data_IF_467098566618
#
_entry.id   IF_467098566618
#
_cell.length_a   1.000
_cell.length_b   1.000
_cell.length_c   1.000
_cell.angle_alpha   90.00
_cell.angle_beta   90.00
_cell.angle_gamma   90.00
#
_symmetry.space_group_name_H-M   'P 1'
#
loop_
_entity.id
_entity.type
_entity.pdbx_description
1 polymer ?
#
# COMPACT_ATOMS: atom_id res chain seq x y z
N UNK A 1 34.94 6.17 1.44
CA UNK A 1 36.30 5.10 0.24
C UNK A 1 35.93 4.11 1.03
N UNK A 2 35.77 2.32 0.08
CA UNK A 2 36.12 1.15 0.80
C UNK A 2 34.82 1.05 1.37
N UNK A 3 34.28 -0.45 1.40
CA UNK A 3 34.72 -1.52 0.66
C UNK A 3 33.39 -2.53 0.15
N UNK A 4 33.43 -3.13 -1.27
CA UNK A 4 32.44 -3.65 -1.82
C UNK A 4 32.98 -5.10 -1.53
N UNK A 5 32.27 -6.14 -0.53
CA UNK A 5 32.57 -7.61 -0.73
C UNK A 5 31.73 -8.31 -1.73
N UNK A 6 32.23 -8.54 -2.68
CA UNK A 6 31.48 -9.33 -3.84
C UNK A 6 32.12 -10.99 -3.47
N UNK A 7 31.63 -11.96 -3.15
CA UNK A 7 31.62 -13.78 -3.50
C UNK A 7 31.38 -14.20 -4.68
N UNK A 8 32.17 -14.44 -5.28
CA UNK A 8 31.99 -15.58 -6.38
C UNK A 8 32.80 -16.51 -5.70
N UNK A 9 31.94 -17.80 -5.85
CA UNK A 9 32.09 -19.36 -5.92
C UNK A 9 32.05 -19.86 -7.02
N UNK A 10 33.00 -20.64 -7.20
CA UNK A 10 33.90 -21.40 -8.31
C UNK A 10 32.68 -22.60 -8.54
N UNK A 11 32.77 -23.00 -10.25
CA UNK A 11 32.03 -24.57 -10.38
C UNK A 11 33.27 -25.69 -10.68
N UNK A 12 33.18 -26.59 -9.73
CA UNK A 12 34.22 -27.69 -9.72
C UNK A 12 33.66 -28.68 -10.91
N UNK A 13 34.31 -28.88 -12.01
CA UNK A 13 33.69 -29.98 -13.19
C UNK A 13 34.25 -31.44 -12.60
N UNK A 14 34.01 -32.48 -13.08
CA UNK A 14 34.53 -33.83 -13.34
C UNK A 14 33.75 -34.61 -13.87
N UNK A 15 34.64 -35.19 -14.96
CA UNK A 15 34.11 -35.47 -16.24
C UNK A 15 33.93 -37.16 -15.60
N UNK A 16 33.04 -38.10 -16.26
CA UNK A 16 32.99 -39.09 -16.08
C UNK A 16 32.06 -39.76 -17.82
N UNK A 17 32.48 -40.25 -18.70
CA UNK A 17 32.72 -41.66 -19.67
C UNK A 17 31.20 -42.19 -19.94
N UNK A 18 30.95 -42.47 -21.58
CA UNK A 18 30.39 -44.29 -21.81
C UNK A 18 28.86 -44.16 -22.77
N UNK A 19 29.57 -43.99 -23.81
CA UNK A 19 28.80 -44.54 -25.42
C UNK A 19 27.31 -45.48 -25.17
N UNK A 20 26.62 -44.80 -25.99
CA UNK A 20 26.13 -45.88 -27.43
C UNK A 20 24.59 -45.95 -27.17
N UNK A 21 23.84 -45.52 -27.84
CA UNK A 21 22.55 -46.24 -28.40
C UNK A 21 21.54 -47.29 -28.54
N UNK A 22 20.40 -46.38 -29.40
CA UNK A 22 19.19 -47.12 -29.56
C UNK A 22 18.10 -46.04 -29.56
N UNK A 23 17.30 -46.37 -31.54
CA UNK A 23 16.78 -45.98 -31.79
C UNK A 23 15.19 -46.60 -31.44
N UNK A 24 14.44 -45.95 -31.27
CA UNK A 24 12.75 -46.62 -31.44
C UNK A 24 11.56 -45.37 -32.10
N UNK A 25 11.16 -45.04 -33.38
CA UNK A 25 10.16 -44.21 -33.38
C UNK A 25 9.09 -44.95 -33.33
N UNK A 26 7.53 -44.52 -32.80
CA UNK A 26 6.60 -44.67 -33.11
C UNK A 26 5.70 -43.83 -33.13
N UNK A 27 5.09 -43.68 -34.17
CA UNK A 27 3.97 -42.56 -34.46
C UNK A 27 2.57 -42.74 -33.81
N UNK A 28 1.77 -42.14 -33.43
CA UNK A 28 0.23 -41.76 -32.91
C UNK A 28 -0.05 -40.53 -33.47
N UNK A 29 -0.72 -39.86 -34.58
CA UNK A 29 -1.80 -38.75 -34.64
C UNK A 29 -2.81 -39.37 -34.39
N UNK A 30 -3.84 -38.18 -33.26
CA UNK A 30 -5.30 -38.02 -33.46
C UNK A 30 -5.52 -36.48 -33.30
N UNK A 31 -6.87 -36.45 -33.45
CA UNK A 31 -6.63 -35.07 -34.40
C UNK A 31 -7.35 -34.07 -32.80
N UNK A 32 -6.83 -32.77 -33.55
CA UNK A 32 -7.62 -31.52 -32.57
C UNK A 32 -9.09 -31.49 -32.29
N UNK A 33 -9.91 -31.24 -31.20
CA UNK A 33 -10.86 -30.65 -31.19
C UNK A 33 -11.25 -29.60 -29.14
N UNK A 34 -10.68 -28.24 -29.93
CA UNK A 34 -10.78 -27.98 -28.19
C UNK A 34 -12.57 -27.49 -28.07
N UNK A 35 -13.05 -27.58 -27.59
CA UNK A 35 -14.16 -27.04 -26.55
C UNK A 35 -13.93 -26.21 -25.57
N UNK A 36 -14.60 -24.70 -26.16
CA UNK A 36 -14.33 -23.78 -25.14
C UNK A 36 -15.65 -23.49 -24.56
N UNK A 37 -15.15 -23.96 -23.01
CA UNK A 37 -15.94 -23.90 -21.68
C UNK A 37 -16.21 -22.28 -21.09
N UNK A 38 -16.93 -21.60 -22.07
CA UNK A 38 -17.39 -20.38 -21.05
C UNK A 38 -18.02 -20.40 -19.64
N UNK A 39 -17.16 -20.52 -19.16
CA UNK A 39 -18.07 -20.02 -17.58
C UNK A 39 -18.22 -18.27 -17.33
N UNK A 40 -19.80 -18.65 -17.69
CA UNK A 40 -20.70 -17.32 -17.31
C UNK A 40 -20.64 -17.18 -15.48
N UNK A 41 -19.58 -15.78 -15.09
CA UNK A 41 -20.25 -15.39 -13.76
C UNK A 41 -21.11 -15.22 -13.31
N UNK A 42 -21.96 -15.35 -12.78
CA UNK A 42 -23.40 -14.46 -12.13
C UNK A 42 -22.80 -12.92 -11.87
N UNK A 43 -24.23 -12.13 -12.04
CA UNK A 43 -24.12 -10.72 -12.40
C UNK A 43 -25.41 -10.51 -10.88
N UNK A 44 -24.04 -10.10 -9.67
CA UNK A 44 -24.56 -9.82 -8.46
C UNK A 44 -25.06 -8.53 -8.38
N UNK A 45 -26.25 -7.64 -8.62
CA UNK A 45 -26.97 -6.85 -8.26
C UNK A 45 -27.36 -6.71 -6.95
N UNK A 46 -26.52 -5.59 -5.96
CA UNK A 46 -27.29 -5.34 -5.09
C UNK A 46 -26.58 -3.85 -4.89
N UNK A 47 -28.18 -2.84 -5.13
CA UNK A 47 -27.72 -1.55 -5.01
C UNK A 47 -28.07 -1.10 -3.84
N UNK A 48 -26.68 -0.59 -2.67
CA UNK A 48 -26.87 -0.01 -1.58
C UNK A 48 -26.60 1.60 -2.19
N UNK A 49 -27.92 1.92 -2.11
CA UNK A 49 -27.67 3.65 -1.97
C UNK A 49 -26.85 4.44 -0.71
N UNK A 50 -25.43 4.09 -1.01
CA UNK A 50 -24.82 5.34 -0.31
C UNK A 50 -23.57 6.42 -1.26
N UNK A 51 -24.54 7.74 -0.21
CA UNK A 51 -24.40 9.16 -0.25
C UNK A 51 -23.01 9.59 -1.02
N UNK A 52 -22.77 9.29 -2.52
CA UNK A 52 -21.68 9.75 -3.27
C UNK A 52 -21.56 11.27 -3.08
N UNK A 53 -20.03 11.48 -2.23
CA UNK A 53 -19.68 12.73 -2.24
C UNK A 53 -18.59 12.79 -3.52
N UNK A 54 -19.30 13.65 -4.38
CA UNK A 54 -18.96 13.77 -5.87
C UNK A 54 -17.49 14.66 -5.58
N UNK A 55 -16.65 14.65 -6.45
CA UNK A 55 -15.11 15.37 -6.91
C UNK A 55 -13.94 15.23 -6.29
N UNK A 56 -12.95 14.56 -6.82
CA UNK A 56 -11.87 15.08 -6.43
C UNK A 56 -11.32 16.48 -7.33
N UNK A 57 -11.79 17.41 -7.63
CA UNK A 57 -11.20 18.64 -8.11
C UNK A 57 -10.23 18.75 -7.29
N UNK A 58 -9.27 19.46 -7.65
CA UNK A 58 -7.88 20.16 -6.66
C UNK A 58 -8.50 20.96 -5.72
N UNK A 59 -8.74 20.46 -4.86
CA UNK A 59 -9.18 21.08 -3.43
C UNK A 59 -8.16 21.94 -2.86
N UNK A 60 -8.15 23.23 -2.71
CA UNK A 60 -7.99 24.07 -1.52
C UNK A 60 -6.83 23.87 -0.61
N UNK A 61 -6.13 23.71 0.31
CA UNK A 61 -5.83 23.53 1.49
C UNK A 61 -6.80 23.82 2.66
N UNK A 62 -7.50 24.84 2.33
CA UNK A 62 -8.42 25.21 3.46
C UNK A 62 -9.41 24.16 3.25
N UNK A 63 -9.82 24.02 2.29
CA UNK A 63 -10.90 23.12 2.01
C UNK A 63 -10.75 21.26 2.11
N UNK A 64 -9.53 21.14 1.81
CA UNK A 64 -8.90 19.37 2.60
C UNK A 64 -8.74 19.61 3.79
N UNK A 65 -8.73 21.21 4.67
CA UNK A 65 -8.65 20.87 6.30
C UNK A 65 -10.11 21.48 6.67
N UNK A 66 -10.86 21.42 5.95
CA UNK A 66 -12.04 21.46 6.57
C UNK A 66 -13.06 20.64 6.29
N UNK A 67 -12.47 19.23 5.94
CA UNK A 67 -12.65 17.92 5.97
C UNK A 67 -13.60 17.41 7.50
N UNK A 68 -15.25 17.73 7.08
CA UNK A 68 -16.11 17.13 8.19
C UNK A 68 -15.83 15.30 8.71
N UNK A 69 -14.78 14.48 7.67
CA UNK A 69 -14.82 13.40 8.41
C UNK A 69 -13.36 13.03 9.24
N UNK A 70 -12.33 14.25 9.38
CA UNK A 70 -11.59 14.19 9.75
C UNK A 70 -11.16 14.97 11.24
N UNK A 71 -10.66 14.63 12.65
CA UNK A 71 -10.68 15.19 13.66
C UNK A 71 -9.38 15.97 13.40
N UNK A 72 -9.36 17.67 13.82
CA UNK A 72 -8.16 18.09 13.57
C UNK A 72 -7.37 18.23 15.10
N UNK A 73 -6.37 17.52 15.40
CA UNK A 73 -5.81 17.59 16.66
C UNK A 73 -5.04 18.47 16.80
N UNK A 74 -4.70 18.73 18.31
CA UNK A 74 -3.76 19.53 19.02
C UNK A 74 -2.65 18.78 18.72
N UNK A 75 -1.15 19.32 19.04
CA UNK A 75 0.22 18.59 19.07
C UNK A 75 -0.20 18.33 20.36
N UNK A 76 -0.28 18.99 21.74
CA UNK A 76 -0.67 18.30 23.06
C UNK A 76 -1.20 16.87 23.07
N UNK A 77 -2.62 16.73 22.47
CA UNK A 77 -3.52 15.93 22.39
C UNK A 77 -2.52 14.52 21.67
N UNK A 78 -1.85 14.36 20.74
CA UNK A 78 -1.09 13.83 20.05
C UNK A 78 0.60 13.43 20.91
N UNK A 79 0.91 14.44 21.49
CA UNK A 79 2.06 14.30 23.21
C UNK A 79 1.40 13.26 23.91
N UNK A 80 -0.15 13.45 24.32
CA UNK A 80 -0.53 13.06 25.52
C UNK A 80 -0.58 11.45 25.01
N UNK A 81 -1.27 11.24 23.82
CA UNK A 81 -1.63 9.75 23.51
C UNK A 81 -0.76 9.17 23.10
N UNK A 82 0.30 9.87 22.90
CA UNK A 82 1.62 8.94 22.30
C UNK A 82 2.83 8.52 23.51
N UNK A 83 2.54 9.23 25.00
CA UNK A 83 3.55 9.34 26.22
C UNK A 83 4.48 10.18 26.11
N UNK A 84 4.17 11.52 25.21
CA UNK A 84 5.55 12.11 24.41
C UNK A 84 6.40 11.49 23.78
N UNK A 85 5.84 10.45 22.52
CA UNK A 85 6.42 10.39 21.20
C UNK A 85 7.42 9.01 22.21
N UNK A 86 7.23 8.62 23.12
CA UNK A 86 8.08 7.79 23.61
C UNK A 86 8.89 6.49 22.73
N UNK A 87 10.37 6.60 22.64
CA UNK A 87 10.30 5.38 21.93
C UNK A 87 10.33 3.96 22.01
N UNK A 88 9.65 3.47 23.33
CA UNK A 88 9.21 2.59 23.77
C UNK A 88 7.65 2.55 23.04
N UNK A 89 7.21 3.32 22.23
CA UNK A 89 6.30 2.74 21.53
C UNK A 89 6.19 3.17 19.90
N UNK A 90 7.41 3.19 19.68
CA UNK A 90 8.13 3.29 18.48
C UNK A 90 7.59 2.10 17.58
N UNK A 91 6.39 2.25 16.52
CA UNK A 91 6.50 1.09 15.40
C UNK A 91 6.83 0.89 14.29
N UNK A 92 7.02 1.92 13.77
CA UNK A 92 7.79 2.21 12.41
C UNK A 92 8.80 3.47 12.55
N UNK A 93 9.97 3.58 11.51
CA UNK A 93 10.47 4.58 11.48
C UNK A 93 11.30 4.61 9.50
N UNK A 94 11.19 5.65 8.91
CA UNK A 94 11.68 5.43 7.56
C UNK A 94 11.61 6.82 6.81
N UNK A 95 11.59 6.68 5.54
CA UNK A 95 11.74 8.16 4.58
C UNK A 95 10.31 9.30 5.04
N UNK A 96 9.28 9.13 5.38
CA UNK A 96 8.34 9.68 5.85
C UNK A 96 8.21 9.81 7.46
N UNK A 97 9.41 9.57 7.87
CA UNK A 97 9.36 9.83 9.56
C UNK A 97 9.10 9.34 10.35
N UNK A 98 8.32 8.73 11.67
CA UNK A 98 8.02 8.45 13.05
C UNK A 98 6.75 7.92 13.13
N UNK A 99 6.43 6.42 13.32
CA UNK A 99 5.25 6.11 13.23
C UNK A 99 5.03 5.89 15.26
N UNK A 100 4.50 6.26 16.33
CA UNK A 100 4.05 6.37 17.20
C UNK A 100 2.89 5.09 17.64
N UNK A 101 2.98 4.36 18.62
CA UNK A 101 1.23 3.92 18.94
C UNK A 101 0.66 4.84 19.93
N UNK A 102 0.03 4.82 19.80
CA UNK A 102 -1.14 5.87 21.02
C UNK A 102 -2.50 5.16 21.18
N UNK A 103 -2.89 6.18 22.23
CA UNK A 103 -4.34 5.64 22.90
C UNK A 103 -5.44 6.55 23.19
N UNK A 104 -6.47 6.30 22.65
CA UNK A 104 -7.41 7.34 22.67
C UNK A 104 -8.74 7.01 23.13
N UNK A 105 -9.47 7.81 23.60
CA UNK A 105 -10.90 6.97 24.14
C UNK A 105 -12.04 6.87 22.70
N UNK A 106 -12.69 6.03 22.65
CA UNK A 106 -13.22 5.66 21.45
C UNK A 106 -14.35 6.59 20.94
N UNK A 107 -14.93 7.30 21.79
CA UNK A 107 -16.02 8.58 21.27
C UNK A 107 -15.13 9.70 21.20
N UNK A 108 -14.62 10.23 22.62
CA UNK A 108 -14.12 11.69 22.34
C UNK A 108 -13.13 11.91 21.86
N UNK A 109 -12.26 10.88 21.78
CA UNK A 109 -10.74 11.04 20.37
C UNK A 109 -10.29 11.61 21.41
N UNK A 110 -10.05 11.61 22.97
CA UNK A 110 -8.83 12.03 24.16
C UNK A 110 -8.55 11.56 23.98
N UNK A 111 -6.70 11.71 24.55
CA UNK A 111 -5.68 10.45 24.81
C UNK A 111 -6.24 10.25 26.05
N UNK A 112 -5.80 8.62 26.15
CA UNK A 112 -6.34 7.68 26.93
C UNK A 112 -5.30 6.94 27.78
N UNK A 113 -5.38 5.57 28.94
CA UNK A 113 -4.14 4.93 29.40
C UNK A 113 -3.16 4.22 28.30
N UNK A 114 -2.63 3.54 28.16
CA UNK A 114 -2.19 2.24 27.27
C UNK A 114 -2.52 1.24 28.02
N UNK A 115 -3.28 0.79 27.32
CA UNK A 115 -3.97 -0.29 27.41
C UNK A 115 -5.29 -0.39 27.90
N UNK A 116 -6.13 0.86 27.59
CA UNK A 116 -6.97 1.31 27.59
C UNK A 116 -7.79 2.28 26.48
N UNK A 117 -8.78 1.95 25.88
CA UNK A 117 -9.25 2.77 24.60
C UNK A 117 -8.68 2.16 23.62
N UNK A 118 -8.99 3.22 22.60
CA UNK A 118 -8.95 2.54 20.92
C UNK A 118 -7.38 2.66 20.85
N UNK A 119 -6.93 1.83 20.41
CA UNK A 119 -5.14 1.71 20.12
C UNK A 119 -4.89 2.71 18.48
N UNK A 120 -4.21 3.91 18.61
CA UNK A 120 -4.12 4.28 17.20
C UNK A 120 -2.60 4.19 16.60
N UNK A 121 -2.11 4.86 15.17
CA UNK A 121 -0.63 5.08 15.24
C UNK A 121 -0.73 6.62 14.42
N UNK A 122 0.22 6.73 15.39
CA UNK A 122 0.73 8.24 15.70
C UNK A 122 1.67 8.63 14.09
N UNK A 123 1.44 9.21 13.07
CA UNK A 123 2.59 9.61 12.10
C UNK A 123 3.10 10.67 12.33
N UNK A 124 4.12 10.97 12.64
CA UNK A 124 4.83 12.24 13.09
C UNK A 124 5.77 12.61 11.92
N UNK A 125 5.37 13.24 10.80
CA UNK A 125 6.34 13.45 9.45
C UNK A 125 7.85 14.08 9.84
N UNK A 126 8.80 14.00 9.38
CA UNK A 126 10.34 14.52 9.42
C UNK A 126 9.78 16.14 9.11
N UNK A 127 10.73 16.85 9.08
CA UNK A 127 10.50 18.53 9.06
C UNK A 127 11.53 18.48 8.04
N UNK A 128 11.38 17.72 6.79
CA UNK A 128 11.68 17.82 5.57
C UNK A 128 11.27 18.80 4.69
N UNK A 129 10.62 20.08 4.87
CA UNK A 129 9.95 21.26 4.12
C UNK A 129 8.98 21.06 3.16
N UNK A 130 8.72 21.56 1.86
CA UNK A 130 7.97 21.62 1.26
C UNK A 130 7.18 20.01 0.73
N UNK A 131 8.70 19.25 0.59
CA UNK A 131 8.21 17.76 -0.07
C UNK A 131 7.62 17.02 0.81
N UNK A 132 7.55 17.22 2.37
CA UNK A 132 6.85 16.46 3.27
C UNK A 132 5.68 16.87 3.72
N UNK A 133 5.32 18.06 3.66
CA UNK A 133 4.27 18.74 3.73
C UNK A 133 3.15 18.86 2.55
N UNK A 134 3.48 18.69 1.56
CA UNK A 134 2.84 18.09 0.15
C UNK A 134 2.31 16.44 0.02
N UNK A 135 3.21 15.67 1.27
CA UNK A 135 2.99 14.69 0.71
C UNK A 135 1.76 14.01 2.29
N UNK A 136 2.07 14.86 2.95
CA UNK A 136 0.72 15.09 4.48
C UNK A 136 -0.25 15.48 3.89
N UNK A 137 -0.42 16.78 2.92
CA UNK A 137 -1.67 17.22 2.54
C UNK A 137 -2.08 16.18 1.73
N UNK A 138 -1.74 15.34 0.75
CA UNK A 138 -2.49 14.71 -0.54
C UNK A 138 -2.75 13.24 0.29
N UNK A 139 -2.12 13.10 1.48
CA UNK A 139 -2.60 11.47 2.16
C UNK A 139 -3.90 12.48 3.37
N UNK A 140 -4.15 13.50 3.69
CA UNK A 140 -5.16 14.21 4.06
C UNK A 140 -6.39 14.13 2.96
N UNK A 141 -6.39 14.37 1.95
CA UNK A 141 -7.19 14.82 1.47
C UNK A 141 -7.65 13.92 0.65
N UNK A 142 -6.94 12.19 0.24
CA UNK A 142 -7.39 11.46 -0.14
C UNK A 142 -7.94 10.24 0.77
N UNK A 143 -7.56 9.97 1.72
CA UNK A 143 -7.85 9.89 3.09
C UNK A 143 -9.25 10.00 4.25
N UNK A 144 -8.68 11.18 4.14
CA UNK A 144 -10.46 12.37 4.00
C UNK A 144 -11.69 12.14 3.29
N UNK A 145 -11.48 11.53 2.16
CA UNK A 145 -12.35 11.03 1.56
C UNK A 145 -12.66 9.89 1.34
N UNK A 146 -12.13 9.21 0.75
CA UNK A 146 -11.84 7.95 0.89
C UNK A 146 -11.93 6.69 1.94
N UNK A 147 -13.07 5.90 1.81
CA UNK A 147 -13.73 5.13 2.83
C UNK A 147 -13.98 3.78 2.13
N UNK A 148 -13.15 2.93 3.00
CA UNK A 148 -13.08 1.10 2.32
C UNK A 148 -12.40 -0.06 3.09
N UNK A 149 -12.83 -1.25 3.18
CA UNK A 149 -12.18 -1.76 4.32
C UNK A 149 -10.96 -2.39 3.89
N UNK A 150 -10.53 -2.40 2.90
CA UNK A 150 -9.05 -2.67 2.67
C UNK A 150 -8.41 -1.13 2.02
N UNK A 151 -8.85 -0.39 2.90
CA UNK A 151 -8.02 1.20 2.68
C UNK A 151 -7.30 1.77 4.62
N UNK A 152 -6.26 1.64 5.18
CA UNK A 152 -6.55 2.28 6.35
C UNK A 152 -7.46 3.39 6.14
N UNK A 153 -8.11 3.48 7.52
CA UNK A 153 -8.55 4.51 8.02
C UNK A 153 -8.26 6.03 8.57
N UNK A 154 -7.73 6.88 7.97
CA UNK A 154 -7.40 7.90 8.75
C UNK A 154 -7.99 8.58 9.66
N UNK A 155 -8.04 8.60 10.39
CA UNK A 155 -9.14 9.17 11.92
C UNK A 155 -8.73 10.62 12.01
N UNK A 156 -7.70 11.26 11.41
CA UNK A 156 -7.72 12.32 11.62
C UNK A 156 -5.61 12.87 11.58
N UNK A 157 -5.75 14.58 11.80
CA UNK A 157 -4.43 14.87 11.48
C UNK A 157 -4.27 16.01 12.63
N UNK A 158 -2.61 16.37 12.65
CA UNK A 158 -2.45 17.96 13.39
C UNK A 158 -1.83 18.77 12.60
N UNK A 159 -1.43 19.79 12.40
CA UNK A 159 -0.92 20.96 11.60
C UNK A 159 -0.64 22.25 13.01
N UNK A 160 0.07 22.02 13.39
CA UNK A 160 0.69 23.05 14.68
C UNK A 160 1.96 23.77 14.25
N UNK A 161 2.38 24.67 14.00
CA UNK A 161 3.58 25.33 13.75
C UNK A 161 4.19 24.57 12.61
N UNK A 162 5.47 23.48 12.46
CA UNK A 162 6.20 22.49 12.04
C UNK A 162 6.09 21.41 12.23
N UNK A 163 4.57 21.07 12.95
CA UNK A 163 4.56 19.57 13.22
C UNK A 163 3.39 19.25 12.42
N UNK A 164 3.75 18.28 11.72
CA UNK A 164 2.32 17.31 10.65
C UNK A 164 2.45 16.14 10.99
N UNK A 165 1.20 15.47 11.69
CA UNK A 165 0.98 14.38 12.29
C UNK A 165 -0.49 14.07 11.23
N UNK A 166 -0.14 12.31 11.07
CA UNK A 166 -1.60 11.84 10.68
C UNK A 166 -1.41 10.47 11.74
N UNK A 167 -3.07 10.60 11.81
CA UNK A 167 -3.80 9.56 13.07
C UNK A 167 -4.23 8.57 12.24
N UNK A 168 -4.17 7.27 12.50
CA UNK A 168 -5.22 6.47 11.67
C UNK A 168 -4.97 5.40 13.05
N UNK A 169 -6.18 4.13 12.22
CA UNK A 169 -6.15 2.84 13.29
C UNK A 169 -4.67 2.15 12.72
N UNK A 170 -4.84 1.37 14.13
CA UNK A 170 -3.59 0.90 14.69
C UNK A 170 -3.79 -0.64 13.60
N UNK A 171 -2.52 -0.95 13.31
CA UNK A 171 -2.60 -2.72 12.77
C UNK A 171 -1.59 -3.41 13.40
N UNK A 172 -2.77 -4.13 14.10
CA UNK A 172 -1.66 -4.71 15.28
C UNK A 172 -0.75 -6.44 14.37
N UNK A 173 -0.93 -6.22 13.23
CA UNK A 173 0.16 -7.74 12.56
C UNK A 173 1.23 -6.69 11.66
N UNK A 174 1.24 -5.20 11.69
CA UNK A 174 1.98 -4.36 11.07
C UNK A 174 2.28 -4.44 9.46
N UNK A 175 2.83 -4.41 9.37
CA UNK A 175 2.95 -4.66 7.27
C UNK A 175 3.45 -6.29 6.63
N UNK A 176 3.13 -6.28 5.42
CA UNK A 176 2.92 -7.27 5.18
C UNK A 176 4.10 -7.85 5.29
N UNK A 177 5.17 -6.81 4.41
CA UNK A 177 6.85 -7.22 4.18
C UNK A 177 7.27 -7.89 5.52
N UNK A 178 6.89 -7.69 6.81
CA UNK A 178 7.12 -8.06 8.01
C UNK A 178 6.91 -9.38 7.91
N UNK A 179 5.89 -10.06 7.61
CA UNK A 179 5.55 -11.27 7.17
C UNK A 179 6.21 -12.07 6.06
N UNK A 180 6.56 -11.58 5.29
CA UNK A 180 7.36 -12.33 3.75
C UNK A 180 8.79 -12.49 3.98
N UNK A 181 9.81 -10.90 4.82
CA UNK A 181 10.78 -11.37 4.94
C UNK A 181 12.19 -10.77 5.97
N UNK A 182 10.62 -10.78 6.68
CA UNK A 182 11.59 -10.74 8.56
C UNK A 182 11.42 -12.21 8.92
N UNK A 183 12.34 -13.04 9.32
CA UNK A 183 12.85 -14.15 10.00
C UNK A 183 11.84 -13.98 10.73
N UNK A 184 10.55 -14.44 10.99
CA UNK A 184 9.61 -15.02 12.14
C UNK A 184 9.79 -16.31 12.27
N UNK A 185 9.34 -16.94 13.23
CA UNK A 185 9.22 -18.55 13.37
C UNK A 185 8.32 -19.07 12.52
N UNK A 186 7.67 -18.76 11.87
CA UNK A 186 6.44 -19.52 10.76
C UNK A 186 6.14 -18.51 9.30
N UNK A 187 6.27 -18.69 8.16
CA UNK A 187 5.51 -18.03 7.12
C UNK A 187 3.76 -18.15 6.94
N UNK A 188 3.49 -16.94 6.84
CA UNK A 188 2.40 -16.81 6.58
C UNK A 188 1.58 -18.17 5.90
N UNK A 189 0.38 -18.65 6.29
CA UNK A 189 -0.51 -19.74 5.65
C UNK A 189 -0.93 -19.72 4.11
N UNK A 190 -0.87 -20.24 3.26
CA UNK A 190 -1.02 -19.84 1.77
C UNK A 190 -2.70 -19.06 1.90
N UNK A 191 -3.45 -19.70 2.58
CA UNK A 191 -4.77 -19.26 3.02
C UNK A 191 -5.40 -17.91 3.42
N UNK A 192 -3.57 -17.69 4.45
CA UNK A 192 -3.84 -16.24 4.85
C UNK A 192 -3.37 -15.21 3.96
N UNK A 193 -2.61 -16.09 2.68
CA UNK A 193 -1.59 -15.23 1.71
C UNK A 193 -2.71 -14.83 0.70
N UNK A 194 -3.56 -16.08 0.66
CA UNK A 194 -4.97 -15.67 -0.38
C UNK A 194 -5.93 -14.57 -0.21
N UNK A 195 -5.78 -14.18 1.23
CA UNK A 195 -6.69 -13.43 1.78
C UNK A 195 -6.29 -12.29 1.54
N UNK A 196 -5.18 -12.10 2.39
CA UNK A 196 -4.11 -10.51 1.26
C UNK A 196 -4.09 -10.05 0.46
N UNK A 197 -3.86 -10.98 -0.27
CA UNK A 197 -3.64 -10.82 -1.79
C UNK A 197 -5.11 -10.51 -2.55
N UNK A 198 -6.39 -10.82 -2.44
CA UNK A 198 -7.32 -10.44 -2.60
C UNK A 198 -7.93 -9.06 -1.84
N UNK A 199 -7.75 -8.51 -0.73
CA UNK A 199 -7.85 -7.71 -0.06
C UNK A 199 -7.03 -6.35 -0.96
N UNK A 200 -5.95 -6.70 -1.08
CA UNK A 200 -5.01 -5.53 -1.42
C UNK A 200 -5.91 -5.86 -3.17
N UNK A 201 -6.23 -6.59 -3.68
CA UNK A 201 -6.29 -6.18 -4.89
C UNK A 201 -8.11 -5.39 -5.18
N UNK A 202 -9.10 -5.92 -3.80
CA UNK A 202 -9.67 -5.21 -3.40
C UNK A 202 -9.66 -3.70 -3.26
N UNK A 203 -8.60 -2.98 -2.59
CA UNK A 203 -8.34 -2.01 -2.43
C UNK A 203 -7.82 -1.61 -3.50
N UNK A 204 -6.92 -2.07 -4.39
CA UNK A 204 -6.88 -1.24 -6.03
C UNK A 204 -7.64 -0.99 -6.37
N UNK A 205 -8.47 -1.64 -6.48
CA UNK A 205 -9.82 -1.84 -7.46
C UNK A 205 -11.08 -0.90 -7.37
N UNK A 206 -10.99 -0.57 -5.52
CA UNK A 206 -11.90 0.46 -5.60
C UNK A 206 -11.02 1.80 -6.02
N UNK A 207 -9.63 2.12 -5.70
CA UNK A 207 -8.83 3.22 -6.45
C UNK A 207 -9.14 3.71 -7.64
N UNK A 208 -9.50 3.02 -8.67
CA UNK A 208 -9.12 2.63 -9.84
C UNK A 208 -10.80 3.15 -10.26
N UNK A 209 -11.78 2.00 -9.52
CA UNK A 209 -13.17 1.70 -10.21
C UNK A 209 -13.88 3.42 -9.84
N UNK A 210 -13.36 3.91 -8.96
CA UNK A 210 -14.14 5.22 -8.94
C UNK A 210 -14.19 6.77 -10.11
N UNK A 211 -15.29 7.48 -10.27
CA UNK A 211 -15.38 8.14 -11.37
C UNK A 211 -14.52 9.00 -11.48
N UNK A 212 -13.84 9.46 -10.85
CA UNK A 212 -12.12 10.27 -10.65
C UNK A 212 -11.20 8.65 -10.21
N UNK A 213 -10.67 8.16 -10.94
CA UNK A 213 -9.75 7.58 -10.81
C UNK A 213 -8.28 8.05 -9.61
N UNK A 214 -7.98 7.08 -8.44
CA UNK A 214 -6.87 7.43 -7.73
C UNK A 214 -5.89 6.35 -8.03
N UNK A 215 -4.73 7.59 -8.94
CA UNK A 215 -3.38 6.11 -8.87
C UNK A 215 -2.59 6.82 -7.51
N UNK A 216 -2.32 5.21 -6.70
CA UNK A 216 -1.75 4.88 -5.40
C UNK A 216 -0.27 5.39 -5.76
N UNK A 217 0.84 4.62 -6.93
CA UNK A 217 1.68 5.11 -6.93
C UNK A 217 2.80 3.93 -6.11
N UNK A 218 2.89 3.79 -4.64
CA UNK A 218 3.17 3.33 -4.06
C UNK A 218 3.11 1.71 -3.53
N UNK A 219 2.51 0.85 -4.57
CA UNK A 219 1.85 -0.41 -4.45
C UNK A 219 2.90 -1.51 -3.72
N UNK A 220 3.78 -1.59 -2.62
CA UNK A 220 4.66 -2.64 -2.17
C UNK A 220 4.16 -3.35 -0.66
N UNK A 221 4.91 -3.98 -0.79
CA UNK A 221 4.77 -4.70 0.78
C UNK A 221 4.61 -4.31 1.88
N UNK A 222 5.60 -3.03 2.54
CA UNK A 222 5.60 -2.32 3.42
C UNK A 222 4.18 -1.37 3.22
N UNK A 223 3.22 -1.21 2.50
CA UNK A 223 2.80 -0.58 2.13
C UNK A 223 1.37 -1.19 2.58
N UNK A 224 1.24 -2.72 2.59
CA UNK A 224 0.20 -3.32 2.77
C UNK A 224 -0.07 -3.47 4.27
N UNK A 225 -0.75 -2.87 4.83
CA UNK A 225 -1.20 -3.25 6.81
C UNK A 225 -1.77 -4.55 6.54
N UNK A 226 -1.90 -4.96 7.72
CA UNK A 226 -2.55 -6.46 8.33
C UNK A 226 -3.35 -5.90 9.61
N UNK A 227 -4.53 -6.24 10.01
CA UNK A 227 -5.31 -6.15 11.04
C UNK A 227 -5.26 -7.53 12.05
N UNK A 228 -6.27 -7.48 12.96
CA UNK A 228 -5.69 -8.68 13.83
C UNK A 228 -6.37 -10.09 12.93
N UNK A 229 -7.63 -10.04 12.34
CA UNK A 229 -7.65 -10.72 11.71
C UNK A 229 -6.96 -10.99 10.11
N UNK A 230 -5.94 -10.64 9.89
CA UNK A 230 -4.63 -10.33 8.99
C UNK A 230 -6.35 -10.15 7.60
N UNK A 231 -6.93 -9.20 7.27
CA UNK A 231 -7.47 -8.24 6.25
C UNK A 231 -6.27 -7.09 5.96
N UNK A 232 -6.26 -6.75 5.14
CA UNK A 232 -5.45 -6.21 4.36
C UNK A 232 -5.72 -4.96 4.08
N UNK A 233 -5.50 -3.66 4.30
CA UNK A 233 -5.21 -2.60 4.29
C UNK A 233 -4.02 -2.11 3.35
N UNK A 234 -4.36 -1.31 1.95
CA UNK A 234 -3.31 0.12 1.71
C UNK A 234 -3.44 1.31 2.60
N UNK A 235 -1.83 1.53 2.68
CA UNK A 235 -1.61 2.65 3.89
C UNK A 235 -0.87 3.78 2.91
N UNK A 236 -0.22 4.68 3.52
CA UNK A 236 1.02 5.64 2.96
C UNK A 236 0.37 6.20 0.91
N UNK A 237 -0.55 7.38 1.22
CA UNK A 237 -1.40 7.81 0.36
C UNK A 237 -0.30 9.09 -0.04
N UNK A 238 0.45 8.97 0.63
CA UNK A 238 1.07 10.68 0.17
C UNK A 238 1.78 10.93 -1.08
N UNK A 239 2.01 9.56 -2.03
CA UNK A 239 2.26 9.40 -3.15
C UNK A 239 1.22 9.54 -4.20
N UNK A 240 -0.08 9.33 -3.49
CA UNK A 240 -1.09 9.55 -4.78
C UNK A 240 -1.61 10.03 -5.67
N UNK A 241 -1.93 9.88 -6.75
CA UNK A 241 -2.41 10.67 -7.41
C UNK A 241 -3.91 11.15 -8.22
N UNK A 242 -4.64 11.65 -8.70
CA UNK A 242 -5.36 11.87 -9.43
C UNK A 242 -5.34 11.12 -10.95
N UNK A 243 -5.57 10.28 -10.99
CA UNK A 243 -5.68 9.45 -12.17
C UNK A 243 -6.46 10.17 -13.65
N UNK A 244 -6.52 10.12 -14.69
CA UNK A 244 -6.96 10.24 -16.35
C UNK A 244 -8.44 10.45 -16.14
N UNK A 245 -8.66 11.56 -16.61
CA UNK A 245 -10.38 11.97 -16.52
C UNK A 245 -10.77 12.26 -18.24
N UNK A 246 -12.05 11.70 -18.53
CA UNK A 246 -12.64 12.04 -19.70
C UNK A 246 -11.70 11.06 -20.66
N UNK A 247 -11.48 11.19 -22.29
CA UNK A 247 -10.96 10.40 -22.96
C UNK A 247 -9.39 10.42 -22.97
N UNK A 248 -8.65 10.36 -21.31
CA UNK A 248 -7.35 10.20 -21.58
C UNK A 248 -7.17 9.00 -20.59
N UNK A 249 -6.01 8.73 -21.40
CA UNK A 249 -5.52 7.48 -21.01
C UNK A 249 -4.30 7.05 -19.82
N UNK A 250 -3.76 8.27 -19.89
CA UNK A 250 -2.61 8.46 -18.85
C UNK A 250 -2.54 10.16 -18.13
N UNK A 251 -1.79 10.01 -17.28
CA UNK A 251 -1.31 11.39 -16.75
C UNK A 251 0.04 11.47 -16.85
N UNK A 252 0.73 12.53 -17.16
CA UNK A 252 1.92 12.78 -17.43
C UNK A 252 2.67 13.66 -15.59
N UNK A 253 3.40 12.60 -15.26
CA UNK A 253 3.79 13.18 -13.91
C UNK A 253 4.97 12.76 -13.49
N UNK A 254 5.79 13.75 -12.23
CA UNK A 254 7.25 13.19 -12.33
C UNK A 254 7.57 11.62 -11.94
N UNK A 255 8.67 10.91 -12.24
CA UNK A 255 8.76 9.72 -10.87
C UNK A 255 8.84 9.50 -10.06
N UNK A 256 7.90 9.13 -9.71
CA UNK A 256 7.86 8.73 -7.90
C UNK A 256 7.28 7.27 -7.60
N UNK A 257 7.23 6.78 -6.82
CA UNK A 257 7.37 5.36 -6.16
C UNK A 257 8.72 4.49 -5.83
N UNK A 258 8.71 3.43 -5.08
CA UNK A 258 9.76 3.12 -4.95
C UNK A 258 10.10 2.15 -6.02
N UNK A 259 11.90 2.25 -5.90
CA UNK A 259 12.13 1.31 -6.95
C UNK A 259 12.59 -0.08 -6.67
N UNK A 260 12.02 -0.29 -7.68
CA UNK A 260 12.04 -1.97 -7.96
C UNK A 260 10.05 -2.38 -7.96
N UNK A 261 9.78 -1.53 -7.68
CA UNK A 261 8.13 -1.83 -7.43
C UNK A 261 7.62 -1.38 -9.14
N UNK A 262 7.96 0.25 -9.40
CA UNK A 262 7.47 0.93 -10.44
C UNK A 262 7.76 -0.23 -11.68
N UNK A 263 6.37 0.25 -12.39
CA UNK A 263 6.31 -0.06 -14.13
C UNK A 263 7.94 0.44 -14.88
N UNK A 264 8.06 -0.79 -15.44
CA UNK A 264 9.48 -0.10 -16.74
C UNK A 264 9.15 0.93 -17.74
N UNK A 265 7.94 1.43 -18.21
CA UNK A 265 7.26 2.11 -19.03
C UNK A 265 7.15 3.45 -17.87
N UNK A 266 7.06 3.44 -17.12
CA UNK A 266 6.68 4.35 -16.16
C UNK A 266 7.90 5.46 -16.07
N UNK A 267 8.70 4.60 -15.50
CA UNK A 267 10.06 5.19 -15.28
C UNK A 267 10.43 5.85 -16.56
N UNK A 268 10.48 5.15 -17.82
CA UNK A 268 11.09 5.44 -19.18
C UNK A 268 10.42 6.61 -19.70
N UNK A 269 9.08 6.58 -19.36
CA UNK A 269 8.44 7.78 -20.17
C UNK A 269 7.82 8.97 -19.01
N UNK A 270 7.44 8.65 -18.31
CA UNK A 270 7.08 9.72 -16.94
C UNK A 270 5.39 9.51 -17.32
N UNK A 271 4.96 8.33 -17.72
CA UNK A 271 3.73 8.39 -18.66
C UNK A 271 2.54 7.35 -17.11
N UNK A 272 2.19 7.99 -16.81
CA UNK A 272 1.40 6.93 -15.65
C UNK A 272 -0.15 6.48 -15.95
N UNK A 273 -0.22 5.50 -15.90
CA UNK A 273 -1.72 4.46 -16.30
C UNK A 273 -1.97 3.87 -15.30
N UNK A 274 -3.43 3.56 -15.32
CA UNK A 274 -3.81 3.10 -13.85
C UNK A 274 -3.51 1.37 -14.11
N UNK A 275 -3.21 1.49 -15.57
CA UNK A 275 -3.29 -0.80 -15.85
C UNK A 275 -1.67 -1.17 -14.87
N UNK A 276 -0.95 0.10 -14.76
CA UNK A 276 0.58 -0.33 -14.08
C UNK A 276 0.78 -0.34 -12.87
N UNK A 277 -0.57 -0.07 -12.23
CA UNK A 277 -0.44 -0.84 -10.96
C UNK A 277 -0.58 -2.46 -10.77
N UNK A 278 -0.38 -2.71 -11.73
CA UNK A 278 -0.97 -4.72 -12.01
C UNK A 278 0.81 -5.01 -12.35
N UNK A 279 1.15 -4.55 -13.22
CA UNK A 279 3.01 -4.42 -13.70
C UNK A 279 3.65 -4.92 -12.91
N UNK A 280 3.80 -4.24 -11.62
CA UNK A 280 4.76 -4.32 -10.46
C UNK A 280 5.18 -5.42 -9.90
N UNK A 281 5.04 -6.85 -10.77
CA UNK A 281 5.42 -7.84 -10.37
C UNK A 281 6.12 -8.96 -11.21
N UNK A 282 6.67 -8.56 -12.53
CA UNK A 282 7.67 -9.50 -12.81
C UNK A 282 8.50 -8.96 -13.99
N UNK A 283 9.71 -9.33 -12.82
CA UNK A 283 10.85 -9.68 -13.05
C UNK A 283 12.01 -10.33 -12.03
N UNK A 284 11.51 -11.21 -12.21
CA UNK A 284 12.61 -12.25 -11.82
C UNK A 284 13.57 -12.49 -13.15
N UNK A 285 14.72 -12.64 -13.11
CA UNK A 285 15.99 -12.57 -14.30
C UNK A 285 15.82 -14.12 -14.35
N UNK A 286 15.77 -14.68 -15.42
CA UNK A 286 16.25 -15.89 -15.95
C UNK A 286 17.52 -15.99 -15.62
#
# INVERSE_FOLDING_TARGET
MGNCLAFTAETNGAQGTGANSGVSKSSGKSNRSLARSSLTAPSYSERSTNSFSSLPTPRSEGEILSSPNLKAFSFNEMRNSTRNFRGEYLIGEGGFGCVFKGWMDEHTLTASKPGTGMVVAVKKLKPEGFQGHKEWLTEVDYLGQLHHPNLVKLIGYCLEDENRLLVYEYMPKGSLENHLFRRGPQPLPWTVRMKVAIGAARGLCFLHDADSPVIYRDFKASNILLDADYNAKLSDFGLAKAGPTGDNTHVSTQVMGTHGYAAPEYVATGLLVIILTVHSHDSTPH
#
